data_IF_456631141545
#
_entry.id   IF_456631141545
#
_cell.length_a   1.000
_cell.length_b   1.000
_cell.length_c   1.000
_cell.angle_alpha   90.00
_cell.angle_beta   90.00
_cell.angle_gamma   90.00
#
_symmetry.space_group_name_H-M   'P 1'
#
loop_
_entity.id
_entity.type
_entity.pdbx_description
1 polymer ?
#
# COMPACT_ATOMS: atom_id res chain seq x y z
N UNK A 1 -21.70 10.90 -8.95
CA UNK A 1 -20.78 11.62 -7.75
C UNK A 1 -19.41 11.59 -9.33
N UNK A 2 -18.56 12.32 -9.20
CA UNK A 2 -17.57 12.75 -10.24
C UNK A 2 -16.48 13.16 -9.16
N UNK A 3 -15.33 12.28 -9.89
CA UNK A 3 -13.93 12.59 -9.40
C UNK A 3 -13.79 13.80 -9.93
N UNK A 4 -12.50 14.89 -8.72
CA UNK A 4 -11.94 15.94 -8.87
C UNK A 4 -10.80 16.04 -8.97
N UNK A 5 -9.71 16.11 -9.89
CA UNK A 5 -8.34 15.93 -9.49
C UNK A 5 -7.36 17.58 -10.35
N UNK A 6 -6.92 18.01 -9.49
CA UNK A 6 -5.74 18.74 -10.04
C UNK A 6 -4.08 17.76 -10.40
N UNK A 7 -4.30 17.79 -11.46
CA UNK A 7 -3.35 17.04 -12.52
C UNK A 7 -1.69 18.00 -12.55
N UNK A 8 -0.83 17.49 -11.81
CA UNK A 8 0.50 17.87 -11.88
C UNK A 8 1.77 17.73 -12.94
N UNK A 9 1.22 16.75 -13.36
CA UNK A 9 2.09 16.52 -14.52
C UNK A 9 3.44 15.41 -14.01
N UNK A 10 4.73 15.54 -14.61
CA UNK A 10 5.62 14.82 -14.47
C UNK A 10 6.72 15.60 -13.31
N UNK A 11 7.06 14.76 -11.96
CA UNK A 11 7.91 15.11 -10.46
C UNK A 11 8.96 14.71 -11.23
N UNK A 12 10.39 15.21 -10.74
CA UNK A 12 11.54 14.57 -11.16
C UNK A 12 12.61 14.96 -10.12
N UNK A 13 13.53 14.51 -9.78
CA UNK A 13 14.90 14.69 -9.17
C UNK A 13 14.62 13.88 -7.55
N UNK A 14 13.52 12.73 -7.29
CA UNK A 14 13.50 12.34 -6.10
C UNK A 14 14.35 11.32 -5.62
N UNK A 15 14.98 11.15 -4.56
CA UNK A 15 15.96 10.05 -4.34
C UNK A 15 15.14 8.84 -3.85
N UNK A 16 15.83 7.54 -4.49
CA UNK A 16 15.08 6.45 -4.44
C UNK A 16 15.33 6.29 -3.13
N UNK A 17 13.51 5.07 -2.80
CA UNK A 17 13.08 4.63 -1.66
C UNK A 17 14.17 3.47 -1.34
N UNK A 18 14.58 2.51 -2.40
CA UNK A 18 15.28 1.54 -2.25
C UNK A 18 16.70 1.53 -2.19
N UNK A 19 17.65 1.83 -3.15
CA UNK A 19 18.97 1.74 -3.48
C UNK A 19 19.70 3.56 -2.85
N UNK A 20 18.63 4.39 -2.56
CA UNK A 20 18.95 6.05 -1.76
C UNK A 20 19.79 6.31 -2.78
N UNK A 21 19.93 5.97 -4.42
CA UNK A 21 20.57 7.09 -5.37
C UNK A 21 19.91 8.51 -5.72
N UNK A 22 20.35 9.41 -5.31
CA UNK A 22 19.65 10.83 -5.58
C UNK A 22 19.02 10.86 -7.02
N UNK A 23 18.28 11.54 -7.41
CA UNK A 23 17.33 11.96 -8.53
C UNK A 23 17.09 10.90 -9.47
N UNK A 24 17.29 10.10 -9.16
CA UNK A 24 17.10 8.65 -9.47
C UNK A 24 15.39 8.05 -9.70
N UNK A 25 14.59 8.92 -9.55
CA UNK A 25 13.00 8.34 -9.47
C UNK A 25 12.03 9.42 -9.78
N UNK A 26 11.35 9.35 -11.00
CA UNK A 26 10.33 10.06 -11.47
C UNK A 26 8.99 9.40 -11.49
N UNK A 27 8.45 10.85 -11.18
CA UNK A 27 6.46 10.12 -11.08
C UNK A 27 5.86 10.82 -11.29
N UNK A 28 4.35 10.87 -12.43
CA UNK A 28 3.43 11.63 -11.80
C UNK A 28 2.83 11.68 -11.57
N UNK A 29 2.05 13.13 -10.71
CA UNK A 29 1.26 13.56 -10.25
C UNK A 29 0.14 14.04 -9.90
N UNK A 30 -0.97 13.70 -9.29
CA UNK A 30 -1.96 14.80 -9.23
C UNK A 30 -2.80 14.83 -7.81
N UNK A 31 -3.42 15.96 -7.14
CA UNK A 31 -3.94 15.88 -5.64
C UNK A 31 -5.57 15.52 -6.06
N UNK A 32 -6.11 14.47 -5.58
CA UNK A 32 -7.51 13.92 -5.91
C UNK A 32 -8.30 14.72 -4.25
N UNK A 33 -9.03 15.60 -4.89
CA UNK A 33 -10.23 16.56 -3.39
C UNK A 33 -11.10 15.53 -3.35
N UNK A 34 -11.86 14.79 -4.83
CA UNK A 34 -12.80 14.09 -4.63
C UNK A 34 -12.60 12.57 -5.85
N UNK A 35 -12.18 11.52 -5.10
CA UNK A 35 -12.22 10.63 -6.21
C UNK A 35 -13.55 9.41 -5.51
N UNK A 36 -14.28 9.04 -6.96
CA UNK A 36 -14.95 7.78 -6.87
C UNK A 36 -14.23 6.05 -6.50
N UNK A 37 -14.60 5.61 -5.81
CA UNK A 37 -14.55 4.37 -5.56
C UNK A 37 -13.58 3.19 -6.72
N UNK A 38 -14.66 3.06 -7.78
CA UNK A 38 -14.36 2.81 -9.41
C UNK A 38 -13.35 3.48 -9.99
N UNK A 39 -13.38 5.07 -9.82
CA UNK A 39 -11.50 5.08 -10.45
C UNK A 39 -10.84 5.33 -9.96
N UNK A 40 -10.45 5.08 -8.47
CA UNK A 40 -9.73 4.65 -7.88
C UNK A 40 -8.88 3.42 -8.23
N UNK A 41 -9.76 2.47 -8.13
CA UNK A 41 -10.19 1.24 -8.66
C UNK A 41 -9.35 0.91 -9.93
N UNK A 42 -9.52 1.86 -10.98
CA UNK A 42 -9.37 2.58 -12.57
C UNK A 42 -7.81 2.53 -12.31
N UNK A 43 -7.08 3.47 -11.52
CA UNK A 43 -6.29 4.26 -11.23
C UNK A 43 -5.07 3.09 -10.23
N UNK A 44 -5.62 2.36 -9.50
CA UNK A 44 -4.26 1.22 -9.03
C UNK A 44 -4.02 0.27 -10.20
N UNK A 45 -5.17 -0.34 -10.76
CA UNK A 45 -5.02 -1.20 -11.77
C UNK A 45 -4.28 -0.92 -12.85
N UNK A 46 -3.51 0.70 -13.24
CA UNK A 46 -2.71 1.30 -14.17
C UNK A 46 -1.43 1.96 -13.14
N UNK A 47 -0.96 1.02 -12.29
CA UNK A 47 -0.49 1.03 -11.19
C UNK A 47 -0.44 2.58 -10.71
N UNK A 48 -0.90 3.46 -10.67
CA UNK A 48 -1.63 4.42 -9.69
C UNK A 48 -0.91 4.19 -8.01
N UNK A 49 -0.93 4.93 -7.63
CA UNK A 49 -0.68 4.87 -5.85
C UNK A 49 -1.10 5.79 -5.21
N UNK A 50 -1.57 6.37 -3.53
CA UNK A 50 -2.14 7.46 -3.01
C UNK A 50 -1.65 7.27 -1.91
N UNK A 51 -1.08 8.63 -1.22
CA UNK A 51 -0.45 8.49 -0.46
C UNK A 51 -1.33 10.52 0.33
N UNK A 52 -3.02 9.62 1.39
CA UNK A 52 -3.33 11.09 1.51
C UNK A 52 -4.48 11.36 0.15
N UNK A 53 -4.72 12.42 0.27
CA UNK A 53 -5.21 12.81 -1.23
C UNK A 53 -4.52 13.28 -2.21
N UNK A 54 -3.08 12.83 -2.37
CA UNK A 54 -2.03 12.70 -3.24
C UNK A 54 -1.99 11.74 -4.04
N UNK A 55 -2.01 11.08 -5.52
CA UNK A 55 -2.02 10.15 -6.15
C UNK A 55 -0.63 10.20 -7.24
N UNK A 56 -0.23 9.09 -7.50
CA UNK A 56 1.08 9.49 -8.19
C UNK A 56 1.23 8.01 -8.52
N UNK A 57 2.03 8.07 -10.03
CA UNK A 57 2.32 6.97 -10.66
C UNK A 57 3.55 6.82 -11.28
N UNK A 58 5.19 6.25 -10.35
CA UNK A 58 6.26 6.63 -10.46
C UNK A 58 6.02 5.51 -12.38
N UNK A 59 7.14 6.30 -13.47
CA UNK A 59 7.95 6.05 -14.16
C UNK A 59 8.70 4.96 -14.48
N UNK A 60 8.45 3.74 -14.51
CA UNK A 60 8.99 2.65 -14.02
C UNK A 60 10.44 2.25 -14.98
N UNK A 61 10.19 2.94 -16.29
CA UNK A 61 11.69 2.82 -17.34
C UNK A 61 12.84 3.86 -16.74
N UNK A 62 11.97 4.96 -16.03
CA UNK A 62 13.25 5.96 -16.35
C UNK A 62 13.71 5.82 -14.18
N UNK A 63 12.64 5.07 -13.44
CA UNK A 63 13.66 4.77 -12.08
C UNK A 63 14.23 3.48 -12.13
N UNK A 64 15.38 4.20 -11.36
CA UNK A 64 16.29 3.11 -11.27
C UNK A 64 16.03 1.78 -10.11
N UNK A 65 15.12 1.88 -9.03
CA UNK A 65 14.57 0.42 -8.81
C UNK A 65 12.83 0.51 -9.06
N UNK A 66 12.64 -0.43 -9.67
CA UNK A 66 10.63 -0.64 -10.12
C UNK A 66 9.69 -0.95 -8.90
N UNK A 67 9.26 -0.20 -9.04
CA UNK A 67 7.86 -0.37 -8.00
C UNK A 67 7.12 -1.25 -8.43
N UNK A 68 6.66 -1.91 -7.82
CA UNK A 68 5.27 -3.08 -8.84
C UNK A 68 4.61 -2.83 -7.30
N UNK A 69 2.94 -2.32 -7.72
CA UNK A 69 2.32 -2.20 -6.52
C UNK A 69 1.45 -3.71 -6.32
N UNK A 70 2.07 -4.11 -4.92
CA UNK A 70 1.08 -5.09 -4.99
C UNK A 70 -0.25 -4.87 -4.65
N UNK A 71 -1.32 -5.72 -4.85
CA UNK A 71 -2.86 -5.22 -4.79
C UNK A 71 -3.22 -7.14 -3.95
N UNK A 72 -3.68 -6.65 -2.66
CA UNK A 72 -4.46 -7.45 -2.11
C UNK A 72 -5.54 -8.03 -2.76
N UNK A 73 -5.98 -8.96 -3.40
CA UNK A 73 -7.56 -9.35 -3.35
C UNK A 73 -7.98 -10.11 -2.62
N UNK A 74 -8.80 -8.95 -2.05
CA UNK A 74 -10.11 -9.04 -0.82
C UNK A 74 -11.04 -10.11 -0.96
N UNK A 75 -11.37 -10.30 -2.44
CA UNK A 75 -12.46 -10.67 -2.79
C UNK A 75 -12.43 -12.54 -2.77
N UNK A 76 -11.01 -12.78 -2.91
CA UNK A 76 -9.93 -13.86 -2.87
C UNK A 76 -9.44 -14.01 -1.82
N UNK A 77 -9.72 -13.33 -0.76
CA UNK A 77 -8.78 -13.77 0.49
C UNK A 77 -9.21 -14.99 1.40
N UNK A 78 -8.63 -15.99 1.34
CA UNK A 78 -8.94 -17.07 2.27
C UNK A 78 -8.29 -17.16 3.96
N UNK A 79 -8.54 -17.05 4.75
CA UNK A 79 -7.86 -17.60 6.11
C UNK A 79 -7.09 -18.87 6.39
N UNK A 80 -5.94 -18.69 6.04
CA UNK A 80 -4.85 -19.70 6.36
C UNK A 80 -5.36 -19.77 8.06
N UNK A 81 -3.98 -20.83 8.24
CA UNK A 81 -4.15 -21.55 10.09
C UNK A 81 -3.67 -20.15 10.75
N UNK A 82 -2.63 -19.53 10.75
CA UNK A 82 -2.09 -18.61 10.89
C UNK A 82 -2.78 -17.78 11.64
N UNK A 83 -3.86 -16.53 10.38
CA UNK A 83 -4.56 -15.69 10.58
C UNK A 83 -5.78 -16.32 11.32
N UNK A 84 -6.16 -17.36 11.58
CA UNK A 84 -7.64 -18.32 12.38
C UNK A 84 -6.34 -18.17 13.64
N UNK A 85 -4.95 -18.63 14.36
CA UNK A 85 -4.63 -18.02 15.24
C UNK A 85 -4.82 -16.86 16.06
N UNK A 86 -4.71 -16.09 15.30
CA UNK A 86 -4.54 -14.21 15.64
C UNK A 86 -5.82 -14.07 15.83
N UNK A 87 -6.86 -14.47 15.27
CA UNK A 87 -7.96 -14.06 15.35
C UNK A 87 -8.41 -14.76 16.62
N UNK A 88 -8.53 -15.70 16.84
CA UNK A 88 -9.17 -16.90 18.14
C UNK A 88 -8.54 -16.11 19.16
N UNK A 89 -6.77 -15.53 19.32
CA UNK A 89 -6.40 -14.91 19.99
C UNK A 89 -7.10 -13.29 20.71
N UNK A 90 -7.41 -12.26 19.81
CA UNK A 90 -7.76 -11.22 19.22
C UNK A 90 -9.21 -11.36 20.34
N UNK A 91 -10.26 -12.43 19.57
CA UNK A 91 -11.36 -12.77 20.17
C UNK A 91 -11.27 -13.38 21.81
N UNK A 92 -10.51 -13.79 22.16
CA UNK A 92 -10.02 -14.13 23.62
C UNK A 92 -9.74 -13.02 24.53
N UNK A 93 -8.43 -11.87 24.10
CA UNK A 93 -8.75 -10.85 24.31
C UNK A 93 -9.71 -9.82 24.56
N UNK A 94 -10.32 -9.42 24.02
CA UNK A 94 -11.74 -8.63 24.07
C UNK A 94 -12.45 -9.45 24.42
N UNK A 95 -12.65 -10.82 25.05
CA UNK A 95 -13.95 -10.83 25.79
C UNK A 95 -13.38 -11.03 27.46
N UNK A 96 -12.20 -11.46 27.60
CA UNK A 96 -11.31 -11.77 29.09
C UNK A 96 -11.06 -10.65 29.51
N UNK A 97 -9.93 -10.02 28.54
CA UNK A 97 -8.72 -8.84 29.18
C UNK A 97 -7.75 -9.44 28.95
N UNK A 98 -7.49 -10.77 28.77
CA UNK A 98 -5.90 -11.56 29.26
C UNK A 98 -5.38 -11.50 28.20
N UNK A 99 -4.33 -11.10 27.94
CA UNK A 99 -3.52 -11.03 27.05
C UNK A 99 -2.15 -12.73 27.28
N UNK A 100 -2.17 -13.73 26.10
CA UNK A 100 -1.94 -14.83 26.60
C UNK A 100 -0.71 -14.36 26.38
N UNK A 101 -0.12 -15.19 27.64
CA UNK A 101 1.43 -15.45 27.88
C UNK A 101 1.91 -16.53 27.10
N UNK A 102 2.63 -16.50 26.19
CA UNK A 102 3.89 -17.15 25.61
C UNK A 102 3.70 -17.62 23.61
N UNK A 103 2.87 -16.66 22.90
CA UNK A 103 2.87 -16.74 21.90
C UNK A 103 3.60 -15.96 21.08
N UNK A 104 4.92 -15.02 21.60
CA UNK A 104 6.10 -14.36 20.74
C UNK A 104 7.34 -15.00 20.56
N UNK A 105 6.94 -16.29 20.20
CA UNK A 105 7.86 -16.78 19.28
C UNK A 105 7.88 -17.78 18.04
N UNK A 106 6.66 -16.71 17.67
CA UNK A 106 6.63 -16.66 16.08
C UNK A 106 6.91 -15.23 15.16
N UNK A 107 8.40 -14.54 15.42
CA UNK A 107 8.75 -13.69 14.99
C UNK A 107 9.33 -14.32 13.44
N UNK A 108 8.41 -13.56 12.37
CA UNK A 108 9.01 -14.09 10.98
C UNK A 108 10.51 -13.45 11.30
N UNK A 109 11.84 -13.99 10.66
CA UNK A 109 13.17 -13.71 10.61
C UNK A 109 12.59 -12.33 9.56
N UNK A 110 13.22 -10.88 10.18
CA UNK A 110 13.35 -9.87 9.14
C UNK A 110 14.30 -10.55 7.98
N UNK A 111 13.59 -10.22 6.72
CA UNK A 111 14.41 -10.34 5.60
C UNK A 111 14.96 -8.86 5.27
#
# INVERSE_FOLDING_TARGET
MFSIVDFYGKQANYSCGYCKQPKSCQSHGMWAHSLTVQDYQDLIDRGWRRSGSYCYKPEMDTTCCPSYTIKCDAMGFRLNKSHKKIIKRVNKFLRDGLKGEGDDKNKPSAL
#
